data_IF_564255147920
#
_entry.id   IF_564255147920
#
_cell.length_a   1.000
_cell.length_b   1.000
_cell.length_c   1.000
_cell.angle_alpha   90.00
_cell.angle_beta   90.00
_cell.angle_gamma   90.00
#
_symmetry.space_group_name_H-M   'P 1'
#
loop_
_entity.id
_entity.type
_entity.pdbx_description
1 polymer ?
#
# COMPACT_ATOMS: atom_id res chain seq x y z
N UNK A 1 -7.46 -22.80 -28.66
CA UNK A 1 -5.73 -23.06 -28.86
C UNK A 1 -4.77 -22.67 -28.67
N UNK A 2 -3.82 -24.06 -27.68
CA UNK A 2 -3.26 -24.23 -26.67
C UNK A 2 -2.06 -23.89 -27.63
N UNK A 3 -1.07 -22.68 -26.69
CA UNK A 3 0.16 -22.97 -26.67
C UNK A 3 1.01 -24.57 -27.32
N UNK A 4 1.28 -24.85 -28.63
CA UNK A 4 1.56 -25.74 -29.24
C UNK A 4 3.03 -24.94 -29.92
N UNK A 5 4.02 -24.85 -28.61
CA UNK A 5 5.48 -24.58 -29.38
C UNK A 5 6.01 -25.62 -29.92
N UNK A 6 6.75 -25.55 -31.10
CA UNK A 6 6.64 -26.88 -32.25
C UNK A 6 8.39 -26.02 -32.22
N UNK A 7 9.33 -26.65 -31.80
CA UNK A 7 10.96 -26.30 -31.68
C UNK A 7 10.96 -26.57 -29.92
N UNK A 8 12.19 -27.03 -29.89
CA UNK A 8 13.10 -27.06 -28.68
C UNK A 8 13.46 -25.97 -28.38
N UNK A 9 12.47 -24.90 -27.95
CA UNK A 9 12.68 -23.55 -27.44
C UNK A 9 13.46 -23.53 -25.85
N UNK A 10 14.43 -22.85 -25.57
CA UNK A 10 15.45 -23.14 -24.51
C UNK A 10 14.29 -22.17 -23.56
N UNK A 11 13.90 -22.30 -22.57
CA UNK A 11 13.47 -21.65 -21.53
C UNK A 11 14.28 -21.79 -20.15
N UNK A 12 14.39 -20.49 -19.65
CA UNK A 12 14.88 -20.25 -18.55
C UNK A 12 13.60 -20.05 -17.68
N UNK A 13 14.07 -20.55 -16.32
CA UNK A 13 13.68 -20.17 -14.90
C UNK A 13 14.22 -19.59 -14.30
N UNK A 14 14.20 -18.53 -13.98
CA UNK A 14 15.79 -17.77 -13.35
C UNK A 14 15.47 -16.80 -11.74
N UNK A 15 16.90 -16.79 -10.93
CA UNK A 15 15.97 -15.82 -9.60
C UNK A 15 17.60 -15.39 -9.29
N UNK A 16 18.07 -14.53 -9.04
CA UNK A 16 19.52 -13.69 -8.44
C UNK A 16 19.26 -13.28 -6.86
N UNK A 17 19.99 -13.25 -6.37
CA UNK A 17 20.13 -12.81 -4.80
C UNK A 17 21.72 -11.74 -5.00
N UNK A 18 21.25 -10.88 -4.26
CA UNK A 18 22.11 -9.55 -4.00
C UNK A 18 22.23 -9.32 -2.37
N UNK A 19 23.13 -8.01 -2.41
CA UNK A 19 23.10 -7.24 -1.12
C UNK A 19 21.91 -6.48 -0.54
N UNK A 20 20.81 -6.56 -1.19
CA UNK A 20 19.94 -5.79 -0.47
C UNK A 20 18.91 -5.21 -1.60
N UNK A 21 18.12 -4.56 -1.25
CA UNK A 21 17.13 -3.60 -2.33
C UNK A 21 17.56 -2.67 -3.17
N UNK A 22 18.47 -1.86 -2.76
CA UNK A 22 19.46 -1.34 -4.01
C UNK A 22 21.05 -1.72 -4.33
N UNK A 23 20.41 -2.91 -4.83
CA UNK A 23 21.97 -3.99 -4.69
C UNK A 23 23.17 -3.06 -5.21
N UNK A 24 24.26 -3.41 -4.73
CA UNK A 24 25.66 -3.21 -5.88
C UNK A 24 26.32 -4.36 -5.67
N UNK A 25 25.82 -5.71 -5.61
CA UNK A 25 26.66 -7.03 -6.09
C UNK A 25 25.65 -8.15 -6.34
N UNK A 26 25.52 -8.52 -7.30
CA UNK A 26 24.74 -10.06 -7.08
C UNK A 26 25.64 -10.99 -6.92
N UNK A 27 24.92 -11.38 -5.75
CA UNK A 27 26.00 -12.94 -5.07
C UNK A 27 25.98 -14.25 -6.19
N UNK A 28 25.10 -14.46 -6.35
CA UNK A 28 24.44 -15.48 -7.49
C UNK A 28 23.15 -15.48 -8.35
N UNK A 29 23.22 -16.31 -9.02
CA UNK A 29 22.68 -16.33 -10.02
C UNK A 29 21.89 -18.13 -10.00
N UNK A 30 20.74 -18.62 -10.82
CA UNK A 30 20.25 -19.58 -10.16
C UNK A 30 19.34 -19.90 -11.24
N UNK A 31 19.63 -20.71 -12.46
CA UNK A 31 18.81 -20.93 -13.61
C UNK A 31 18.24 -22.23 -13.82
N UNK A 32 17.17 -22.94 -14.01
CA UNK A 32 16.59 -24.11 -14.22
C UNK A 32 15.99 -24.14 -15.56
N UNK A 33 16.24 -24.83 -16.83
CA UNK A 33 15.95 -25.07 -18.27
C UNK A 33 14.41 -25.99 -17.90
N UNK A 34 14.02 -26.29 -18.91
CA UNK A 34 12.83 -26.63 -19.57
C UNK A 34 12.85 -28.64 -18.77
N UNK A 35 14.04 -29.06 -18.64
CA UNK A 35 14.12 -30.46 -18.31
C UNK A 35 14.48 -30.35 -16.87
N UNK A 36 13.94 -28.95 -16.20
CA UNK A 36 14.11 -29.44 -14.47
C UNK A 36 15.59 -29.34 -14.27
N UNK A 37 16.53 -29.00 -15.29
CA UNK A 37 18.15 -29.16 -14.67
C UNK A 37 18.35 -28.02 -14.37
N UNK A 38 19.36 -27.81 -13.29
CA UNK A 38 19.84 -26.31 -12.22
C UNK A 38 21.06 -26.29 -12.85
N UNK A 39 21.01 -25.15 -13.39
CA UNK A 39 22.31 -24.15 -13.58
C UNK A 39 22.76 -22.68 -12.09
N UNK A 40 24.00 -23.41 -11.86
CA UNK A 40 24.22 -22.54 -10.58
C UNK A 40 25.09 -21.66 -11.36
N UNK A 41 25.64 -20.00 -11.03
CA UNK A 41 26.53 -19.23 -11.40
C UNK A 41 26.87 -18.21 -9.82
N UNK A 42 28.15 -18.21 -9.26
CA UNK A 42 28.47 -17.44 -8.42
C UNK A 42 30.03 -17.04 -9.02
N UNK A 43 30.69 -15.85 -8.06
CA UNK A 43 31.74 -15.37 -7.78
C UNK A 43 32.40 -15.17 -9.61
N UNK A 44 32.93 -16.12 -9.87
CA UNK A 44 33.67 -15.66 -11.08
C UNK A 44 33.00 -15.99 -12.38
N UNK A 45 32.23 -17.11 -11.99
CA UNK A 45 30.98 -17.55 -12.87
C UNK A 45 29.55 -16.83 -13.32
N UNK A 46 29.81 -15.68 -12.52
CA UNK A 46 28.34 -15.01 -13.02
C UNK A 46 28.12 -14.17 -14.07
N UNK A 47 29.14 -13.90 -14.87
CA UNK A 47 28.78 -13.50 -16.26
C UNK A 47 28.50 -14.17 -17.18
N UNK A 48 29.14 -15.90 -17.24
CA UNK A 48 28.77 -16.80 -17.79
C UNK A 48 26.99 -16.67 -17.84
N UNK A 49 26.92 -17.18 -16.57
CA UNK A 49 25.12 -16.87 -16.09
C UNK A 49 24.73 -16.54 -16.49
N UNK A 50 24.69 -14.59 -17.13
CA UNK A 50 24.02 -13.58 -17.42
C UNK A 50 24.24 -14.11 -19.05
N UNK A 51 25.44 -14.43 -19.87
CA UNK A 51 25.74 -14.88 -21.14
C UNK A 51 24.73 -16.09 -21.23
N UNK A 52 24.51 -16.83 -20.21
CA UNK A 52 23.62 -17.60 -20.38
C UNK A 52 22.22 -17.76 -21.05
N UNK A 53 21.68 -16.69 -19.75
CA UNK A 53 20.10 -16.28 -19.74
C UNK A 53 20.26 -15.51 -21.19
N UNK A 54 20.78 -14.46 -21.73
CA UNK A 54 20.94 -14.03 -22.78
C UNK A 54 20.35 -14.98 -24.21
N UNK A 55 21.24 -16.29 -24.43
CA UNK A 55 20.76 -17.34 -25.12
C UNK A 55 19.50 -17.79 -24.74
N UNK A 56 18.56 -17.78 -23.67
CA UNK A 56 17.37 -18.46 -24.09
C UNK A 56 16.33 -17.76 -24.69
N UNK A 57 14.82 -18.61 -24.91
CA UNK A 57 14.31 -18.05 -25.82
C UNK A 57 12.93 -17.67 -25.13
N UNK A 58 12.72 -18.05 -23.96
CA UNK A 58 11.67 -17.36 -22.88
C UNK A 58 12.85 -17.38 -21.45
N UNK A 59 12.64 -16.29 -20.69
CA UNK A 59 12.67 -15.98 -19.18
C UNK A 59 11.98 -15.84 -18.37
N UNK A 60 11.66 -16.93 -17.56
CA UNK A 60 10.84 -16.72 -16.63
C UNK A 60 11.16 -16.53 -15.48
N UNK A 61 10.44 -15.51 -14.74
CA UNK A 61 10.93 -14.74 -12.87
C UNK A 61 9.83 -14.32 -12.85
N UNK A 62 9.84 -14.36 -10.83
CA UNK A 62 8.85 -13.97 -9.90
C UNK A 62 9.32 -12.62 -9.72
N UNK A 63 9.07 -11.42 -10.28
CA UNK A 63 9.32 -9.91 -9.80
C UNK A 63 9.92 -9.60 -10.58
N UNK A 64 10.69 -10.60 -11.77
CA UNK A 64 11.49 -10.33 -12.33
C UNK A 64 11.41 -9.08 -13.17
N UNK A 65 10.55 -8.62 -13.81
CA UNK A 65 10.63 -6.87 -14.10
C UNK A 65 10.63 -6.13 -13.14
N UNK A 66 10.22 -6.06 -11.95
CA UNK A 66 10.85 -4.98 -10.92
C UNK A 66 11.66 -5.22 -10.56
N UNK A 67 12.62 -6.29 -10.22
CA UNK A 67 13.85 -6.23 -9.79
C UNK A 67 15.10 -7.33 -10.46
N UNK A 68 14.79 -8.65 -10.84
CA UNK A 68 16.05 -9.05 -11.69
C UNK A 68 16.81 -8.28 -12.76
N UNK A 69 15.72 -8.44 -13.87
CA UNK A 69 16.15 -7.20 -15.06
C UNK A 69 17.03 -5.76 -15.01
N UNK A 70 16.37 -5.00 -14.00
CA UNK A 70 16.85 -4.65 -14.14
C UNK A 70 18.40 -3.74 -13.05
N UNK A 71 18.18 -4.88 -12.05
CA UNK A 71 19.39 -4.84 -10.77
C UNK A 71 20.26 -5.46 -11.90
N UNK A 72 20.38 -6.32 -12.96
CA UNK A 72 21.15 -7.19 -13.65
C UNK A 72 21.79 -6.14 -14.84
N UNK A 73 20.97 -5.44 -15.45
CA UNK A 73 21.30 -3.98 -16.12
C UNK A 73 21.92 -2.91 -15.86
N UNK A 74 21.60 -2.51 -14.12
CA UNK A 74 22.37 -1.29 -13.41
C UNK A 74 23.98 -2.23 -12.87
N UNK A 75 23.98 -3.17 -12.79
CA UNK A 75 24.97 -3.76 -12.35
C UNK A 75 25.92 -4.36 -13.00
N UNK A 76 25.80 -4.62 -14.73
CA UNK A 76 26.46 -4.95 -15.40
C UNK A 76 26.53 -4.30 -17.08
N UNK A 77 25.28 -3.92 -17.09
CA UNK A 77 24.82 -2.92 -18.69
C UNK A 77 24.76 -3.42 -19.19
N UNK A 78 23.83 -4.68 -19.38
CA UNK A 78 23.43 -6.11 -20.02
C UNK A 78 21.73 -5.67 -19.55
N UNK A 79 21.19 -5.74 -20.81
CA UNK A 79 19.69 -5.44 -20.88
C UNK A 79 18.97 -6.75 -21.39
N UNK A 80 18.74 -7.58 -20.72
CA UNK A 80 17.84 -8.63 -20.69
C UNK A 80 16.36 -8.62 -21.09
N UNK A 81 15.59 -7.44 -20.94
CA UNK A 81 14.57 -7.37 -21.39
C UNK A 81 14.26 -7.16 -22.98
N UNK A 82 13.12 -8.19 -23.05
CA UNK A 82 12.88 -8.40 -24.92
C UNK A 82 10.99 -8.96 -24.31
N UNK A 83 10.45 -7.82 -25.07
CA UNK A 83 8.91 -7.56 -24.03
C UNK A 83 8.13 -8.87 -25.11
N UNK A 84 8.64 -10.22 -25.97
CA UNK A 84 8.08 -10.80 -26.02
C UNK A 84 8.95 -12.10 -25.75
N UNK A 85 10.14 -11.95 -25.14
CA UNK A 85 10.75 -13.13 -24.42
C UNK A 85 10.44 -13.15 -22.70
N UNK A 86 9.76 -12.40 -22.14
CA UNK A 86 9.70 -12.13 -20.69
C UNK A 86 8.37 -12.72 -20.39
N UNK A 87 8.92 -13.59 -19.24
CA UNK A 87 7.12 -14.26 -18.45
C UNK A 87 7.63 -13.47 -16.95
N UNK A 88 6.42 -12.74 -16.60
CA UNK A 88 6.97 -12.39 -15.03
C UNK A 88 5.63 -12.97 -13.95
N UNK A 89 6.05 -14.30 -13.44
CA UNK A 89 4.65 -14.67 -12.65
C UNK A 89 4.08 -14.21 -11.71
N UNK A 90 4.47 -13.25 -11.30
CA UNK A 90 3.73 -12.46 -10.03
C UNK A 90 2.63 -11.78 -10.84
N UNK A 91 3.02 -11.18 -12.14
CA UNK A 91 2.14 -10.55 -13.15
C UNK A 91 1.10 -11.65 -13.93
N UNK A 92 1.41 -12.55 -14.34
CA UNK A 92 0.68 -13.54 -14.48
C UNK A 92 -0.59 -13.99 -13.38
N UNK A 93 0.41 -14.36 -12.11
CA UNK A 93 -0.61 -14.73 -10.64
C UNK A 93 -1.43 -13.36 -10.38
N UNK A 94 -1.15 -12.76 -10.32
CA UNK A 94 -2.47 -11.39 -10.73
C UNK A 94 -3.33 -11.20 -11.64
N UNK A 95 -2.72 -11.20 -12.58
CA UNK A 95 -4.05 -10.98 -13.90
C UNK A 95 -4.66 -12.51 -13.46
N UNK A 96 -4.42 -13.39 -13.51
CA UNK A 96 -5.43 -14.74 -13.46
C UNK A 96 -6.04 -14.36 -12.07
N UNK A 97 -6.42 -14.33 -11.14
CA UNK A 97 -6.97 -13.97 -10.20
C UNK A 97 -6.15 -13.07 -9.15
N UNK A 98 -6.76 -11.82 -8.97
CA UNK A 98 -6.15 -10.80 -8.57
C UNK A 98 -6.90 -10.78 -6.63
N UNK A 99 -7.66 -11.59 -6.51
CA UNK A 99 -8.43 -12.26 -5.20
C UNK A 99 -7.73 -13.58 -4.73
N UNK A 100 -6.64 -13.72 -5.26
CA UNK A 100 -6.00 -15.22 -4.87
C UNK A 100 -5.64 -14.96 -3.04
N UNK A 101 -6.54 -16.15 -2.34
CA UNK A 101 -6.17 -16.33 -1.12
C UNK A 101 -4.43 -16.49 -1.23
N UNK A 102 -4.22 -15.82 0.01
CA UNK A 102 -2.70 -15.99 0.73
C UNK A 102 -2.00 -15.18 -0.24
N UNK A 103 -2.58 -14.38 -1.42
CA UNK A 103 -1.54 -13.37 -1.48
C UNK A 103 -0.62 -14.16 -2.81
N UNK A 104 0.13 -13.23 -3.72
CA UNK A 104 0.83 -13.88 -4.85
C UNK A 104 2.72 -14.13 -4.87
N UNK A 105 3.06 -13.64 -3.54
CA UNK A 105 4.62 -13.79 -3.30
C UNK A 105 4.70 -15.34 -3.28
N UNK A 106 6.25 -15.65 -3.64
CA UNK A 106 6.69 -17.15 -3.94
C UNK A 106 6.90 -17.56 -2.18
N UNK A 107 6.72 -17.09 -1.30
CA UNK A 107 6.66 -17.21 0.35
C UNK A 107 5.19 -18.22 0.47
N UNK A 108 4.20 -17.26 -0.67
CA UNK A 108 2.39 -17.80 -0.31
C UNK A 108 2.18 -18.91 -1.30
N UNK A 109 3.10 -19.08 -2.26
CA UNK A 109 3.33 -20.07 -3.27
C UNK A 109 3.60 -21.44 -2.84
N UNK A 110 4.86 -21.11 -2.17
CA UNK A 110 5.27 -22.31 -1.82
C UNK A 110 5.03 -23.85 -1.39
N UNK A 111 3.91 -23.41 -0.31
CA UNK A 111 3.55 -24.11 0.54
C UNK A 111 2.24 -24.90 -0.19
N UNK A 112 1.52 -24.09 -1.12
CA UNK A 112 0.57 -24.53 -1.86
C UNK A 112 0.70 -25.33 -2.58
N UNK A 113 1.94 -25.46 -2.81
CA UNK A 113 2.75 -25.89 -4.40
C UNK A 113 4.06 -27.43 -3.49
N UNK A 114 3.79 -27.78 -2.24
CA UNK A 114 4.24 -28.75 -1.45
C UNK A 114 5.87 -28.56 -1.17
N UNK A 115 6.33 -27.00 -1.57
CA UNK A 115 7.47 -26.57 -1.29
C UNK A 115 7.80 -25.37 -0.35
N UNK A 116 7.57 -25.23 0.75
CA UNK A 116 7.79 -24.17 1.48
C UNK A 116 9.28 -23.82 1.52
N UNK A 117 9.28 -22.44 1.53
CA UNK A 117 10.40 -21.67 1.06
C UNK A 117 11.59 -21.75 2.48
N UNK A 118 12.57 -21.78 2.10
CA UNK A 118 13.60 -21.38 2.94
C UNK A 118 14.03 -20.60 3.83
N UNK A 119 14.23 -20.61 5.20
CA UNK A 119 14.57 -19.29 5.76
C UNK A 119 15.73 -18.25 5.27
N UNK A 120 15.24 -16.94 5.51
CA UNK A 120 16.62 -15.93 4.91
C UNK A 120 17.89 -16.60 5.43
N UNK A 121 18.84 -16.03 4.40
CA UNK A 121 20.37 -16.26 4.55
C UNK A 121 20.68 -14.99 5.40
N UNK A 122 21.80 -14.53 5.28
CA UNK A 122 22.57 -13.58 5.51
C UNK A 122 22.94 -13.07 4.27
N UNK A 123 22.95 -11.68 4.29
CA UNK A 123 22.82 -11.28 2.30
C UNK A 123 24.08 -10.13 2.55
N UNK A 124 24.80 -10.03 3.46
CA UNK A 124 26.19 -9.28 3.48
C UNK A 124 27.42 -9.61 2.69
N UNK A 125 27.30 -10.57 2.63
CA UNK A 125 28.41 -12.00 1.53
C UNK A 125 27.50 -12.91 1.13
N UNK A 126 28.30 -14.01 0.09
CA UNK A 126 27.94 -14.59 -0.85
C UNK A 126 27.88 -16.45 0.03
N UNK A 127 27.01 -17.16 0.35
CA UNK A 127 27.13 -18.12 1.50
C UNK A 127 26.67 -19.16 0.46
N UNK A 128 26.60 -20.72 0.90
CA UNK A 128 26.01 -21.71 0.36
C UNK A 128 24.91 -22.15 0.48
N UNK A 129 24.18 -21.48 1.59
CA UNK A 129 22.93 -21.25 2.25
C UNK A 129 22.30 -20.53 1.42
N UNK A 130 22.67 -19.42 0.99
CA UNK A 130 21.87 -18.07 -0.17
C UNK A 130 22.05 -19.38 -1.59
N UNK A 131 22.69 -19.96 -1.76
CA UNK A 131 22.74 -20.28 -3.36
C UNK A 131 21.04 -21.01 -3.10
N UNK A 132 21.33 -22.33 -2.25
CA UNK A 132 20.50 -23.08 -1.91
C UNK A 132 18.97 -22.59 -1.51
N UNK A 133 19.13 -21.03 -1.07
CA UNK A 133 17.84 -20.20 -1.00
C UNK A 133 17.14 -19.95 -2.52
N UNK A 134 18.47 -19.58 -3.47
CA UNK A 134 18.18 -19.15 -4.65
C UNK A 134 17.17 -20.22 -5.33
N UNK A 135 17.82 -21.66 -5.43
CA UNK A 135 17.27 -22.63 -6.05
C UNK A 135 16.28 -23.10 -5.54
N UNK A 136 15.87 -22.94 -4.56
CA UNK A 136 14.56 -23.13 -3.79
C UNK A 136 13.66 -22.44 -4.21
N UNK A 137 13.57 -20.90 -4.57
CA UNK A 137 13.09 -20.28 -5.00
C UNK A 137 12.57 -20.12 -6.48
N UNK A 138 14.02 -20.26 -7.11
CA UNK A 138 13.92 -21.13 -8.42
C UNK A 138 12.77 -22.05 -8.58
N UNK A 139 12.84 -22.95 -8.00
CA UNK A 139 12.17 -24.37 -8.06
C UNK A 139 10.85 -24.34 -7.61
N UNK A 140 10.35 -23.20 -6.68
CA UNK A 140 9.17 -23.07 -6.80
C UNK A 140 8.43 -22.17 -7.42
N UNK A 141 9.07 -21.73 -8.62
CA UNK A 141 8.87 -20.73 -9.55
C UNK A 141 8.28 -21.31 -10.55
N UNK A 142 9.32 -22.30 -10.89
CA UNK A 142 8.97 -23.40 -12.38
C UNK A 142 7.94 -24.22 -12.22
N UNK A 143 7.31 -24.33 -10.61
CA UNK A 143 6.39 -25.38 -10.14
C UNK A 143 5.01 -24.11 -10.46
N UNK A 144 5.11 -23.30 -10.03
CA UNK A 144 4.25 -21.62 -10.23
C UNK A 144 3.92 -21.87 -12.02
N UNK A 145 5.02 -21.51 -12.36
CA UNK A 145 4.81 -21.23 -13.64
C UNK A 145 4.28 -22.62 -14.18
N UNK A 146 4.68 -23.63 -14.26
CA UNK A 146 3.43 -24.78 -14.53
C UNK A 146 2.08 -24.89 -14.27
N UNK A 147 2.07 -24.42 -13.16
CA UNK A 147 0.48 -24.11 -12.32
C UNK A 147 -0.23 -22.99 -13.62
N UNK A 148 0.29 -22.16 -13.38
CA UNK A 148 0.03 -20.42 -14.02
C UNK A 148 -0.23 -21.01 -15.11
N UNK A 149 0.19 -21.42 -16.23
CA UNK A 149 0.33 -22.05 -17.60
C UNK A 149 -0.95 -22.89 -17.69
N UNK A 150 -1.23 -23.88 -16.83
CA UNK A 150 -2.70 -24.45 -16.92
C UNK A 150 -3.86 -23.37 -16.88
N UNK A 151 -3.54 -22.67 -15.61
CA UNK A 151 -4.61 -21.71 -15.19
C UNK A 151 -4.81 -20.42 -16.79
N UNK A 152 -3.67 -20.21 -17.03
CA UNK A 152 -4.06 -19.65 -18.01
C UNK A 152 -5.14 -19.71 -19.52
N UNK A 153 -5.26 -21.44 -19.40
CA UNK A 153 -5.91 -21.96 -20.88
C UNK A 153 -6.92 -21.12 -21.05
N UNK A 154 -7.60 -20.94 -22.37
CA UNK A 154 -8.48 -19.78 -22.65
C UNK A 154 -8.18 -18.38 -22.15
N UNK A 155 -7.50 -17.88 -21.51
CA UNK A 155 -6.90 -16.79 -21.59
C UNK A 155 -6.26 -15.96 -22.36
N UNK A 156 -6.91 -14.66 -23.26
CA UNK A 156 -5.83 -13.54 -24.16
C UNK A 156 -4.91 -13.75 -23.98
N UNK A 157 -3.93 -13.95 -24.76
CA UNK A 157 -2.46 -13.69 -25.31
C UNK A 157 -1.71 -12.53 -25.04
N UNK A 158 -2.68 -11.99 -26.21
CA UNK A 158 -2.43 -10.57 -26.03
C UNK A 158 -2.50 -9.54 -24.37
N UNK A 159 -3.80 -9.90 -23.68
CA UNK A 159 -3.97 -9.22 -22.56
C UNK A 159 -2.55 -9.87 -21.53
N UNK A 160 -1.83 -11.01 -21.42
CA UNK A 160 -0.80 -11.40 -21.13
C UNK A 160 0.46 -10.55 -21.21
N UNK A 161 0.60 -10.46 -22.72
CA UNK A 161 1.27 -9.31 -23.34
C UNK A 161 1.38 -8.01 -23.21
N UNK A 162 0.31 -7.54 -22.64
CA UNK A 162 -0.07 -6.29 -22.65
C UNK A 162 0.20 -6.14 -21.24
N UNK A 163 -0.52 -6.67 -20.42
CA UNK A 163 0.12 -6.48 -18.70
C UNK A 163 1.59 -6.45 -18.26
N UNK A 164 2.50 -7.51 -19.30
CA UNK A 164 3.89 -7.65 -18.88
C UNK A 164 4.43 -6.14 -19.55
N UNK A 165 4.38 -5.97 -21.00
CA UNK A 165 4.47 -4.54 -21.30
C UNK A 165 4.61 -3.17 -20.17
N UNK A 166 3.28 -3.16 -20.16
CA UNK A 166 2.66 -1.94 -18.87
C UNK A 166 3.31 -2.00 -17.75
N UNK A 167 3.37 -3.53 -17.22
CA UNK A 167 4.26 -4.03 -15.84
C UNK A 167 6.03 -2.68 -15.90
N UNK A 168 6.51 -3.35 -17.25
CA UNK A 168 7.76 -2.88 -17.60
C UNK A 168 7.95 -1.19 -17.35
N UNK A 169 7.00 -0.70 -18.62
CA UNK A 169 6.73 0.77 -18.54
C UNK A 169 6.82 1.39 -16.82
N UNK A 170 5.71 0.93 -15.70
CA UNK A 170 5.17 1.44 -14.69
C UNK A 170 6.49 0.99 -13.59
N UNK A 171 7.40 0.11 -13.60
CA UNK A 171 8.85 -0.29 -13.35
C UNK A 171 9.86 0.87 -13.68
N UNK A 172 9.93 1.06 -15.33
CA UNK A 172 10.61 2.03 -15.48
C UNK A 172 10.21 3.95 -14.78
N UNK A 173 9.09 4.02 -14.77
CA UNK A 173 8.48 4.96 -14.00
C UNK A 173 8.81 5.38 -12.74
N UNK A 174 8.70 4.42 -12.49
CA UNK A 174 8.88 3.83 -10.52
C UNK A 174 10.36 4.47 -10.17
N UNK A 175 11.25 3.35 -10.89
CA UNK A 175 12.77 4.23 -11.33
C UNK A 175 13.03 5.52 -11.43
N UNK A 176 12.11 6.25 -12.56
CA UNK A 176 12.69 7.09 -12.63
C UNK A 176 12.04 8.43 -11.77
N UNK A 177 11.04 8.22 -10.50
CA UNK A 177 10.60 8.73 -9.79
C UNK A 177 9.85 10.06 -10.96
N UNK A 178 9.17 10.97 -10.23
CA UNK A 178 9.17 12.12 -10.22
C UNK A 178 9.21 13.50 -9.13
N UNK A 179 10.07 14.23 -9.85
CA UNK A 179 10.57 15.10 -9.56
C UNK A 179 9.42 16.22 -8.31
N UNK A 180 10.29 16.26 -7.17
CA UNK A 180 9.59 17.07 -5.58
C UNK A 180 9.79 18.32 -5.19
N UNK A 181 9.44 19.22 -4.91
CA UNK A 181 9.83 20.36 -3.99
C UNK A 181 9.36 20.40 -2.80
N UNK A 182 9.92 19.66 -1.95
CA UNK A 182 10.39 19.58 -1.05
C UNK A 182 9.54 20.75 -0.18
N UNK A 183 10.60 21.74 -0.45
CA UNK A 183 10.23 23.27 0.12
C UNK A 183 9.16 23.68 -0.26
N UNK A 184 8.48 23.70 -1.31
CA UNK A 184 7.08 24.08 -1.21
C UNK A 184 6.44 23.39 -0.28
N UNK A 185 6.56 21.79 -0.10
CA UNK A 185 5.70 21.00 0.44
C UNK A 185 5.37 20.96 1.64
N UNK A 186 6.75 21.72 2.23
CA UNK A 186 7.04 21.63 3.72
C UNK A 186 6.49 23.37 4.74
N UNK A 187 6.40 24.45 3.32
CA UNK A 187 5.34 25.42 3.27
C UNK A 187 4.09 25.57 3.48
N UNK A 188 3.12 24.34 2.73
CA UNK A 188 1.89 24.33 2.46
C UNK A 188 1.79 23.25 3.98
N UNK A 189 3.17 22.01 4.09
CA UNK A 189 2.70 21.44 5.42
C UNK A 189 2.08 22.36 6.76
N UNK A 190 3.06 23.40 6.88
CA UNK A 190 3.04 24.27 7.78
C UNK A 190 1.81 24.97 8.07
N UNK A 191 1.57 25.93 7.15
CA UNK A 191 0.33 26.33 6.80
C UNK A 191 -1.17 25.80 6.95
N UNK A 192 -1.06 24.50 6.41
CA UNK A 192 -1.99 23.24 6.95
C UNK A 192 -1.85 23.17 8.50
N UNK A 193 -1.22 23.01 9.00
CA UNK A 193 -0.73 22.22 10.18
C UNK A 193 -1.33 23.64 10.89
N UNK A 194 -1.06 25.24 10.90
CA UNK A 194 -1.45 26.60 11.51
C UNK A 194 -2.64 26.31 11.41
N UNK A 195 -3.58 26.04 10.40
CA UNK A 195 -5.10 25.98 10.06
C UNK A 195 -5.88 24.59 11.22
N UNK A 196 -5.30 23.48 11.46
CA UNK A 196 -5.35 22.93 11.66
C UNK A 196 -5.55 22.93 13.06
N UNK A 197 -4.91 23.54 13.77
CA UNK A 197 -4.29 24.04 15.11
C UNK A 197 -5.63 25.12 15.67
N UNK A 198 -5.60 26.33 14.84
CA UNK A 198 -6.49 27.20 14.64
C UNK A 198 -7.97 26.35 14.68
N UNK A 199 -8.12 25.70 13.75
CA UNK A 199 -9.86 25.07 14.04
C UNK A 199 -10.04 23.92 14.95
N UNK A 200 -9.27 22.95 15.50
CA UNK A 200 -9.25 22.50 16.80
C UNK A 200 -9.39 23.15 17.79
N UNK A 201 -8.88 24.23 18.17
CA UNK A 201 -8.86 25.40 19.27
C UNK A 201 -10.51 25.51 18.73
N UNK A 202 -10.81 26.39 18.18
CA UNK A 202 -12.45 26.79 17.91
C UNK A 202 -13.53 25.78 18.10
N UNK A 203 -13.15 24.33 17.66
CA UNK A 203 -13.71 23.42 18.00
C UNK A 203 -13.85 23.06 19.35
N UNK A 204 -13.13 23.30 20.52
CA UNK A 204 -12.42 23.17 21.40
C UNK A 204 -13.66 24.42 22.24
N UNK A 205 -13.03 25.39 21.93
CA UNK A 205 -14.36 26.18 22.50
C UNK A 205 -15.50 26.24 22.60
N UNK A 206 -16.30 25.20 21.51
CA UNK A 206 -17.70 25.11 21.45
C UNK A 206 -17.87 23.68 22.10
N UNK A 207 -17.10 23.03 21.32
CA UNK A 207 -17.70 21.26 22.55
C UNK A 207 -16.48 21.43 23.69
N UNK A 208 -17.00 21.85 24.55
CA UNK A 208 -16.22 21.41 25.81
C UNK A 208 -16.42 19.97 26.55
N UNK A 209 -15.19 19.61 26.92
CA UNK A 209 -15.17 18.53 28.47
C UNK A 209 -16.69 17.90 28.73
N UNK A 210 -16.91 16.73 28.44
CA UNK A 210 -18.01 15.88 29.48
C UNK A 210 -17.88 14.88 30.05
N UNK A 211 -18.95 14.93 31.15
CA UNK A 211 -18.58 13.85 31.86
C UNK A 211 -19.84 12.17 31.20
N UNK A 212 -18.40 11.45 30.87
CA UNK A 212 -19.32 10.10 30.45
C UNK A 212 -19.47 9.33 31.48
N UNK A 213 -20.44 8.09 31.14
CA UNK A 213 -19.86 6.82 31.87
C UNK A 213 -18.57 6.00 31.45
N UNK A 214 -17.84 5.84 32.35
CA UNK A 214 -16.33 4.89 32.09
C UNK A 214 -16.90 3.70 32.56
N UNK A 215 -16.73 3.15 33.69
CA UNK A 215 -16.74 1.81 34.12
C UNK A 215 -17.72 1.50 35.64
N UNK A 216 -18.35 0.75 35.68
CA UNK A 216 -19.38 0.13 37.40
C UNK A 216 -17.77 0.06 38.17
N UNK A 217 -17.71 0.70 38.81
CA UNK A 217 -16.79 0.53 40.31
C UNK A 217 -17.62 -0.28 41.31
N UNK A 218 -16.98 -1.58 41.80
CA UNK A 218 -17.65 -2.41 43.16
C UNK A 218 -16.47 -2.11 43.87
N UNK A 219 -16.49 -1.46 44.88
CA UNK A 219 -15.94 -1.46 46.71
C UNK A 219 -15.34 -2.63 46.96
N UNK A 220 -14.04 -3.19 47.02
CA UNK A 220 -13.96 -4.44 48.09
C UNK A 220 -13.19 -4.10 49.54
N UNK A 221 -13.57 -5.14 50.21
CA UNK A 221 -13.23 -4.94 51.49
C UNK A 221 -12.06 -6.25 51.57
N UNK A 222 -10.78 -5.17 52.15
CA UNK A 222 -10.04 -6.19 53.04
C UNK A 222 -10.64 -7.26 53.68
N UNK A 223 -9.62 -8.51 54.40
CA UNK A 223 -10.01 -9.45 55.40
C UNK A 223 -10.49 -8.96 56.53
N UNK A 224 -9.76 -8.21 57.08
CA UNK A 224 -10.14 -7.01 58.16
C UNK A 224 -11.07 -6.04 58.16
N UNK A 225 -12.42 -6.49 57.11
CA UNK A 225 -13.36 -5.35 56.55
C UNK A 225 -13.33 -4.16 56.30
N UNK A 226 -11.94 -3.59 56.45
CA UNK A 226 -11.53 -2.48 55.85
C UNK A 226 -11.78 -2.13 54.38
N UNK A 227 -12.02 -1.31 53.96
CA UNK A 227 -12.39 -0.71 52.53
C UNK A 227 -11.15 -0.77 51.93
N UNK A 228 -10.79 -1.73 50.70
CA UNK A 228 -9.73 -1.96 49.50
C UNK A 228 -9.36 -0.48 48.67
N UNK A 229 -8.22 0.16 48.82
CA UNK A 229 -7.76 1.17 47.44
C UNK A 229 -7.88 0.26 46.29
N UNK A 230 -7.94 -0.92 46.58
CA UNK A 230 -7.89 -1.22 44.80
C UNK A 230 -8.64 -0.89 43.76
N UNK A 231 -8.87 -0.17 42.55
CA UNK A 231 -9.79 0.17 41.61
C UNK A 231 -10.08 1.03 41.90
N UNK A 232 -9.93 1.82 42.86
CA UNK A 232 -10.77 3.06 43.27
C UNK A 232 -9.84 3.73 43.12
N UNK A 233 -9.93 5.41 42.71
CA UNK A 233 -8.81 6.49 42.72
C UNK A 233 -8.65 7.30 44.06
N UNK A 234 -7.85 7.77 43.98
CA UNK A 234 -7.52 8.91 45.64
C UNK A 234 -8.72 9.25 46.20
N UNK A 235 -9.39 9.97 45.18
CA UNK A 235 -10.98 10.84 45.40
C UNK A 235 -12.18 9.86 46.05
N UNK A 236 -12.16 8.71 45.11
CA UNK A 236 -13.11 7.81 45.02
C UNK A 236 -13.02 7.13 47.05
N UNK A 237 -11.79 6.67 46.82
CA UNK A 237 -11.38 6.49 48.51
C UNK A 237 -12.17 6.99 49.74
N UNK A 238 -11.53 8.38 49.70
CA UNK A 238 -11.42 9.60 50.46
C UNK A 238 -13.29 9.42 50.83
N UNK A 239 -14.09 10.05 49.29
CA UNK A 239 -15.04 9.72 49.48
C UNK A 239 -16.10 9.31 50.28
N UNK A 240 -15.38 7.75 49.87
CA UNK A 240 -16.00 6.29 50.79
C UNK A 240 -16.09 6.50 51.99
N UNK A 241 -14.88 6.68 52.54
CA UNK A 241 -14.17 7.18 54.19
C UNK A 241 -15.11 8.15 54.60
N UNK A 242 -15.24 9.09 53.90
CA UNK A 242 -16.03 10.39 54.38
C UNK A 242 -17.86 10.19 53.89
N UNK A 243 -17.93 9.21 53.89
CA UNK A 243 -19.57 9.01 53.90
C UNK A 243 -19.86 10.02 52.63
N UNK A 244 -19.47 10.99 51.63
CA UNK A 244 -19.50 11.25 50.75
C UNK A 244 -20.63 10.59 49.15
N UNK A 245 -19.41 9.06 49.34
CA UNK A 245 -19.87 8.24 48.16
C UNK A 245 -20.07 6.85 48.65
N UNK A 246 -21.53 6.15 48.56
CA UNK A 246 -22.12 5.22 49.03
C UNK A 246 -20.75 3.60 49.07
N UNK A 247 -20.69 2.70 49.52
CA UNK A 247 -19.84 1.55 49.63
C UNK A 247 -20.36 0.70 48.59
N UNK A 248 -21.35 1.32 47.72
CA UNK A 248 -22.10 0.20 47.17
C UNK A 248 -21.40 -0.01 45.39
N UNK A 249 -22.08 -0.13 44.76
CA UNK A 249 -20.99 -0.13 42.94
C UNK A 249 -22.13 0.74 42.45
N UNK A 250 -21.22 1.84 42.28
CA UNK A 250 -21.31 3.11 41.81
C UNK A 250 -20.72 2.97 40.26
N UNK A 251 -21.15 3.51 38.93
CA UNK A 251 -20.99 4.19 37.80
C UNK A 251 -19.94 5.49 37.90
N UNK A 252 -18.32 4.73 37.53
CA UNK A 252 -17.44 6.21 37.71
C UNK A 252 -17.68 6.71 36.34
N UNK A 253 -17.76 7.91 36.45
CA UNK A 253 -17.51 8.88 35.38
C UNK A 253 -16.44 9.51 35.27
N UNK A 254 -15.93 10.08 34.01
CA UNK A 254 -15.21 10.40 33.20
C UNK A 254 -15.17 11.59 32.27
N UNK A 255 -13.89 12.75 32.50
CA UNK A 255 -14.39 13.81 31.89
C UNK A 255 -13.38 13.62 30.81
N UNK A 256 -14.40 13.55 29.42
CA UNK A 256 -13.78 13.47 28.31
C UNK A 256 -14.19 14.20 27.28
N UNK A 257 -13.13 14.46 26.74
CA UNK A 257 -12.34 15.70 26.04
C UNK A 257 -12.96 15.74 24.37
N UNK A 258 -13.35 16.58 23.85
CA UNK A 258 -13.90 16.21 22.17
C UNK A 258 -12.75 15.86 21.43
N UNK A 259 -12.96 14.67 21.25
CA UNK A 259 -11.52 13.82 19.89
C UNK A 259 -12.40 14.11 18.09
N UNK A 260 -12.01 15.28 17.96
CA UNK A 260 -11.82 15.60 16.44
C UNK A 260 -11.69 14.23 15.14
N UNK A 261 -10.67 13.24 15.88
CA UNK A 261 -10.54 11.87 15.35
C UNK A 261 -11.02 10.81 15.17
N UNK A 262 -12.30 11.45 16.36
CA UNK A 262 -13.43 10.19 16.36
C UNK A 262 -14.86 10.07 15.45
N UNK A 263 -15.16 9.56 14.65
CA UNK A 263 -16.24 9.82 14.24
C UNK A 263 -17.14 9.59 15.15
N UNK A 264 -17.28 8.39 16.00
CA UNK A 264 -18.38 8.52 16.80
C UNK A 264 -18.49 9.50 17.78
N UNK A 265 -17.62 10.35 18.12
CA UNK A 265 -17.90 11.34 19.33
C UNK A 265 -18.38 12.79 18.24
N UNK A 266 -17.72 12.97 17.02
CA UNK A 266 -18.01 13.68 16.06
C UNK A 266 -19.75 13.51 15.83
N UNK A 267 -20.31 12.18 15.33
CA UNK A 267 -21.89 11.97 15.45
C UNK A 267 -22.87 12.39 16.33
N UNK A 268 -22.30 12.13 17.82
CA UNK A 268 -23.12 12.33 18.90
C UNK A 268 -23.37 13.61 18.94
N UNK A 269 -22.13 14.63 19.13
CA UNK A 269 -21.97 16.01 19.15
C UNK A 269 -22.74 16.61 18.50
N UNK A 270 -22.83 16.24 17.16
CA UNK A 270 -23.60 16.84 16.29
C UNK A 270 -24.96 16.83 16.38
N UNK A 271 -25.59 15.55 16.83
CA UNK A 271 -27.52 15.03 16.91
C UNK A 271 -27.64 15.97 18.24
N UNK A 272 -26.66 15.80 19.03
CA UNK A 272 -27.08 16.67 20.44
C UNK A 272 -27.40 18.13 19.68
N UNK A 273 -26.58 18.36 18.59
CA UNK A 273 -27.30 19.88 17.85
C UNK A 273 -27.89 19.96 16.97
N UNK A 274 -29.21 18.62 17.20
CA UNK A 274 -30.01 18.62 16.35
C UNK A 274 -29.78 17.97 14.75
N UNK A 275 -28.66 17.44 14.54
CA UNK A 275 -28.45 16.72 13.14
C UNK A 275 -29.19 15.57 13.35
N UNK A 276 -29.93 15.20 11.94
CA UNK A 276 -30.26 13.52 12.07
C UNK A 276 -29.54 12.78 10.43
N UNK A 277 -29.03 11.87 10.96
CA UNK A 277 -28.00 11.44 10.13
C UNK A 277 -28.92 10.63 9.45
N UNK A 278 -28.66 10.55 7.77
CA UNK A 278 -29.90 9.39 6.85
C UNK A 278 -28.25 8.22 6.44
N UNK A 279 -27.13 8.28 6.62
CA UNK A 279 -26.37 7.15 6.76
C UNK A 279 -25.81 6.67 7.84
N UNK A 280 -25.91 5.25 7.62
CA UNK A 280 -25.19 4.79 8.66
C UNK A 280 -24.00 3.40 8.42
N UNK A 281 -23.19 3.14 9.00
CA UNK A 281 -22.30 2.16 9.25
C UNK A 281 -23.41 0.88 9.29
N UNK A 282 -22.58 -0.58 8.88
CA UNK A 282 -23.37 -2.00 8.72
C UNK A 282 -23.28 -1.89 10.24
N UNK A 283 -22.58 -1.58 11.55
CA UNK A 283 -22.38 -1.30 12.94
C UNK A 283 -23.45 -0.43 13.41
N UNK A 284 -24.15 0.19 12.38
CA UNK A 284 -25.03 1.23 13.52
C UNK A 284 -24.42 2.77 13.72
N UNK A 285 -23.44 2.91 13.16
CA UNK A 285 -22.90 4.18 13.31
C UNK A 285 -23.05 5.34 12.17
N UNK A 286 -23.19 6.20 12.13
CA UNK A 286 -23.76 7.35 11.71
C UNK A 286 -22.42 7.75 11.20
N UNK A 287 -22.69 7.69 9.59
CA UNK A 287 -21.65 8.47 8.29
C UNK A 287 -21.14 9.46 8.46
N UNK A 288 -20.23 9.82 9.38
CA UNK A 288 -19.37 11.12 9.46
C UNK A 288 -17.95 11.45 8.23
N UNK A 289 -18.47 11.99 7.11
CA UNK A 289 -17.41 12.12 6.58
C UNK A 289 -17.57 13.62 5.52
N UNK A 290 -16.34 13.98 5.22
CA UNK A 290 -16.32 15.33 4.82
C UNK A 290 -17.30 16.42 3.82
N UNK A 291 -18.21 15.28 2.80
CA UNK A 291 -19.01 14.95 2.05
C UNK A 291 -20.61 15.69 2.98
N UNK A 292 -20.54 14.20 3.73
CA UNK A 292 -21.79 14.46 4.64
C UNK A 292 -22.31 16.15 5.45
N UNK A 293 -21.16 16.08 6.08
CA UNK A 293 -20.53 17.16 7.29
C UNK A 293 -20.84 18.58 6.04
N UNK A 294 -20.58 19.01 4.80
CA UNK A 294 -20.59 19.94 4.11
C UNK A 294 -22.24 20.73 3.65
N UNK A 295 -22.95 19.15 4.07
CA UNK A 295 -24.64 19.45 3.45
C UNK A 295 -24.93 19.94 4.74
N UNK A 296 -24.48 20.20 6.32
CA UNK A 296 -25.05 19.84 7.06
C UNK A 296 -24.81 21.72 7.27
N UNK A 297 -25.85 22.91 6.63
CA UNK A 297 -25.16 23.47 6.52
C UNK A 297 -26.25 24.93 7.64
N UNK A 298 -26.96 23.89 9.07
CA UNK A 298 -27.93 24.75 10.01
C UNK A 298 -26.90 24.64 10.88
N UNK A 299 -25.97 23.99 10.90
CA UNK A 299 -24.88 23.45 12.24
C UNK A 299 -23.24 23.72 11.92
N UNK A 300 -23.20 25.02 12.33
CA UNK A 300 -21.85 25.98 12.38
C UNK A 300 -20.82 25.27 12.58
N UNK A 301 -20.79 24.23 13.83
CA UNK A 301 -19.81 23.14 14.20
C UNK A 301 -19.73 22.30 13.17
N UNK A 302 -20.90 21.86 12.54
CA UNK A 302 -20.73 20.97 11.42
C UNK A 302 -19.55 21.44 10.08
N UNK A 303 -19.36 22.73 9.69
CA UNK A 303 -18.48 23.34 9.25
C UNK A 303 -16.86 23.48 9.46
N UNK A 304 -17.03 23.88 10.79
CA UNK A 304 -15.79 23.48 11.90
C UNK A 304 -14.91 22.35 11.84
N UNK A 305 -15.81 21.83 11.73
CA UNK A 305 -15.32 20.15 11.75
C UNK A 305 -14.88 19.53 10.25
N UNK A 306 -15.75 20.04 9.49
CA UNK A 306 -15.48 19.56 7.89
C UNK A 306 -14.21 19.91 7.37
N UNK A 307 -13.85 21.43 8.00
CA UNK A 307 -12.49 21.80 7.53
C UNK A 307 -11.64 21.27 8.85
N UNK A 308 -11.69 20.92 9.31
CA UNK A 308 -10.42 20.12 10.43
C UNK A 308 -9.90 18.78 9.66
N UNK A 309 -11.29 18.18 9.65
CA UNK A 309 -11.03 16.54 8.44
C UNK A 309 -10.25 17.23 7.59
N UNK A 310 -10.83 18.38 6.36
CA UNK A 310 -9.83 18.87 5.05
C UNK A 310 -8.39 18.84 5.52
N UNK A 311 -7.86 19.74 6.21
CA UNK A 311 -6.69 20.09 6.76
C UNK A 311 -5.86 18.83 6.82
N UNK A 312 -6.72 17.92 7.88
CA UNK A 312 -5.64 16.93 8.49
C UNK A 312 -5.68 16.19 7.17
N UNK A 313 -6.43 15.79 6.58
CA UNK A 313 -6.18 14.56 5.48
C UNK A 313 -5.10 15.61 4.17
N UNK A 314 -5.36 16.68 4.04
CA UNK A 314 -4.37 17.16 3.38
C UNK A 314 -3.07 17.08 3.57
N UNK A 315 -3.00 17.43 5.34
CA UNK A 315 -1.77 17.75 5.83
C UNK A 315 -0.65 16.34 6.10
N UNK A 316 -1.57 15.02 6.14
CA UNK A 316 -1.36 13.51 6.26
C UNK A 316 -1.07 13.52 5.17
N UNK A 317 -1.57 13.34 3.71
CA UNK A 317 -0.78 13.52 2.52
C UNK A 317 0.71 14.35 2.24
N UNK A 318 0.91 15.68 2.61
CA UNK A 318 1.70 15.98 2.09
C UNK A 318 2.90 15.63 2.42
N UNK A 319 2.37 15.16 3.79
CA UNK A 319 3.66 14.54 4.80
C UNK A 319 4.10 13.20 4.34
N UNK A 320 3.25 12.48 3.91
CA UNK A 320 3.50 10.80 2.92
C UNK A 320 4.32 11.30 2.08
N UNK A 321 4.46 12.70 0.83
CA UNK A 321 5.32 12.86 -0.37
C UNK A 321 6.55 13.45 0.26
N UNK A 322 6.38 14.08 1.51
CA UNK A 322 7.76 14.27 1.68
C UNK A 322 8.58 13.10 2.50
N UNK A 323 7.65 12.43 2.91
CA UNK A 323 8.51 11.59 3.76
C UNK A 323 8.97 10.24 2.30
N UNK A 324 8.60 10.15 1.57
CA UNK A 324 8.92 9.55 0.70
C UNK A 324 9.74 10.21 -0.50
N UNK A 325 10.30 11.18 -0.57
CA UNK A 325 11.10 11.97 -1.02
C UNK A 325 12.89 11.03 -0.97
N UNK A 326 13.28 10.94 -2.38
CA UNK A 326 14.73 10.30 -1.40
C UNK A 326 15.56 11.54 -2.38
N UNK A 327 17.02 10.68 -2.09
CA UNK A 327 18.24 11.35 -1.97
C UNK A 327 18.68 12.37 -3.21
N UNK A 328 17.67 11.67 -4.36
CA UNK A 328 17.78 12.55 -5.84
C UNK A 328 16.79 13.44 -5.96
N UNK A 329 15.92 13.81 -4.92
CA UNK A 329 14.78 14.75 -5.19
C UNK A 329 13.79 14.46 -5.48
N UNK A 330 13.35 13.00 -5.73
CA UNK A 330 12.54 12.51 -6.32
C UNK A 330 11.30 11.64 -5.81
N UNK A 331 10.22 11.12 -5.71
CA UNK A 331 9.24 10.38 -5.13
C UNK A 331 8.98 9.26 -6.00
N UNK A 332 9.41 7.91 -6.00
CA UNK A 332 9.37 6.65 -6.14
C UNK A 332 8.47 5.90 -6.22
N UNK A 333 6.79 6.17 -6.39
CA UNK A 333 6.20 5.56 -6.14
C UNK A 333 5.67 4.38 -6.96
N UNK A 334 4.87 3.62 -6.63
CA UNK A 334 4.74 2.41 -7.02
C UNK A 334 3.61 2.27 -7.85
N UNK A 335 3.18 1.68 -8.80
CA UNK A 335 2.19 1.58 -9.60
C UNK A 335 2.08 0.19 -9.73
N UNK A 336 0.82 -0.98 -9.45
CA UNK A 336 0.54 -2.58 -9.59
C UNK A 336 -0.48 -2.67 -10.55
N UNK A 337 -0.08 -2.91 -11.65
CA UNK A 337 -1.05 -3.37 -12.56
C UNK A 337 -2.46 -4.14 -12.75
N UNK A 338 -2.76 -4.93 -12.34
CA UNK A 338 -3.88 -5.23 -11.93
C UNK A 338 -3.86 -5.86 -9.88
N UNK A 339 -3.75 -4.22 -9.37
CA UNK A 339 -4.04 -4.22 -8.16
C UNK A 339 -5.01 -4.10 -7.51
N UNK A 340 -6.12 -3.50 -8.35
CA UNK A 340 -7.51 -3.84 -7.48
C UNK A 340 -8.46 -5.08 -8.40
N UNK A 341 -9.55 -5.78 -7.44
CA UNK A 341 -9.97 -6.56 -7.60
C UNK A 341 -10.58 -6.62 -8.84
N UNK A 342 -10.99 -5.60 -9.11
CA UNK A 342 -12.15 -5.13 -10.87
C UNK A 342 -10.66 -4.93 -11.67
N UNK A 343 -9.64 -5.14 -11.76
CA UNK A 343 -8.43 -5.21 -12.47
C UNK A 343 -8.07 -3.97 -12.84
N UNK A 344 -8.19 -2.51 -12.14
CA UNK A 344 -8.05 -1.30 -12.17
C UNK A 344 -6.19 -1.39 -11.59
N UNK A 345 -5.61 -0.40 -12.17
CA UNK A 345 -4.23 -0.21 -11.59
C UNK A 345 -4.47 0.40 -9.73
N UNK A 346 -3.26 -0.15 -8.87
CA UNK A 346 -3.44 0.41 -7.91
C UNK A 346 -2.06 1.10 -7.12
N UNK A 347 -1.99 2.22 -6.62
CA UNK A 347 -0.90 3.12 -6.19
C UNK A 347 -0.45 2.59 -4.72
N UNK A 348 0.41 2.35 -4.83
CA UNK A 348 1.51 2.73 -3.28
C UNK A 348 3.04 3.34 -2.85
N UNK A 349 3.36 3.96 -1.83
CA UNK A 349 4.57 4.26 -1.64
C UNK A 349 4.98 5.53 -1.85
N UNK A 350 4.60 6.37 -1.87
CA UNK A 350 2.75 6.88 -1.74
C UNK A 350 1.80 6.55 -2.66
N UNK A 351 0.75 6.61 -2.48
CA UNK A 351 -0.44 7.03 -3.76
C UNK A 351 -0.44 8.35 -4.25
N UNK A 352 0.33 8.14 -5.15
CA UNK A 352 -0.11 9.62 -6.04
C UNK A 352 -0.93 9.78 -6.71
N UNK A 353 -1.89 8.84 -7.68
CA UNK A 353 -3.32 8.79 -7.86
C UNK A 353 -4.14 9.90 -6.84
N UNK A 354 -3.96 9.83 -5.96
CA UNK A 354 -5.07 10.87 -4.75
C UNK A 354 -4.49 12.19 -4.89
N UNK A 355 -3.43 12.47 -5.52
CA UNK A 355 -2.90 14.05 -5.57
C UNK A 355 -4.41 15.21 -5.88
N UNK A 356 -4.87 15.84 -5.24
CA UNK A 356 -6.21 16.73 -5.29
C UNK A 356 -6.60 17.39 -6.97
N UNK A 357 -7.67 17.72 -7.28
CA UNK A 357 -7.52 17.75 -8.76
C UNK A 357 -7.47 19.31 -7.98
N UNK A 358 -7.11 20.01 -8.92
CA UNK A 358 -6.88 21.34 -9.36
C UNK A 358 -7.94 22.63 -8.55
N UNK A 359 -9.32 22.10 -8.67
CA UNK A 359 -10.43 22.61 -8.39
C UNK A 359 -10.47 22.11 -7.11
N UNK A 360 -10.03 21.38 -6.57
CA UNK A 360 -10.10 21.09 -5.10
C UNK A 360 -9.08 22.10 -3.79
N UNK A 361 -10.01 21.75 -2.70
CA UNK A 361 -9.17 22.85 -1.84
C UNK A 361 -7.82 22.26 -2.02
N UNK A 362 -6.76 23.27 -1.89
CA UNK A 362 -5.32 22.94 -1.62
C UNK A 362 -4.77 22.32 -2.94
N UNK A 363 -5.79 22.03 -3.83
CA UNK A 363 -5.49 21.37 -5.26
C UNK A 363 -4.40 22.02 -6.26
N UNK A 364 -4.56 23.18 -6.37
CA UNK A 364 -3.39 23.72 -7.39
C UNK A 364 -2.04 23.77 -6.16
N UNK A 365 -2.06 24.54 -4.99
CA UNK A 365 -0.86 24.16 -3.77
C UNK A 365 -0.07 22.38 -3.59
N UNK A 366 -0.94 21.71 -3.63
CA UNK A 366 -0.77 19.97 -3.61
C UNK A 366 -0.04 19.49 -4.85
N UNK A 367 -0.64 20.47 -5.66
CA UNK A 367 0.30 20.75 -7.56
C UNK A 367 1.50 20.83 -7.94
N UNK A 368 1.46 21.98 -7.07
CA UNK A 368 2.73 22.61 -7.29
C UNK A 368 4.03 22.52 -6.64
N UNK A 369 3.90 20.89 -5.35
CA UNK A 369 4.69 20.10 -4.91
C UNK A 369 5.68 19.28 -5.92
N UNK A 370 5.02 19.06 -6.96
CA UNK A 370 5.32 18.29 -8.08
C UNK A 370 5.48 19.16 -9.80
N UNK A 371 6.98 18.70 -9.69
CA UNK A 371 7.65 19.81 -10.65
C UNK A 371 8.53 18.72 -11.60
N UNK A 372 9.12 19.45 -12.73
CA UNK A 372 9.68 19.00 -13.61
C UNK A 372 11.34 19.74 -13.73
N UNK A 373 12.04 18.53 -14.44
CA UNK A 373 13.60 19.56 -14.19
C UNK A 373 13.76 21.02 -15.49
N UNK A 374 14.64 21.60 -15.29
CA UNK A 374 14.65 23.03 -16.38
C UNK A 374 14.61 22.16 -17.30
N UNK A 375 13.83 22.89 -18.32
CA UNK A 375 13.21 22.25 -19.72
C UNK A 375 12.58 21.53 -19.90
N UNK A 376 11.82 20.57 -19.32
CA UNK A 376 11.19 19.71 -19.50
C UNK A 376 9.94 20.62 -19.37
N UNK A 377 8.89 19.38 -19.73
CA UNK A 377 7.12 19.63 -19.36
C UNK A 377 6.90 18.43 -18.92
N UNK A 378 5.81 18.76 -17.77
CA UNK A 378 4.57 17.42 -17.88
C UNK A 378 3.62 17.24 -18.17
N UNK A 379 3.45 16.38 -18.74
CA UNK A 379 2.25 16.35 -20.12
C UNK A 379 1.13 15.02 -19.35
N UNK A 380 -0.11 15.77 -19.49
CA UNK A 380 -0.81 15.00 -18.91
C UNK A 380 -1.62 14.66 -20.43
N UNK A 381 -2.02 13.13 -20.07
CA UNK A 381 -3.28 12.27 -21.28
C UNK A 381 -4.50 11.64 -20.44
N UNK A 382 -5.48 12.19 -20.68
CA UNK A 382 -6.82 11.30 -20.18
C UNK A 382 -8.04 11.50 -20.94
N UNK A 383 -8.34 9.97 -21.14
CA UNK A 383 -9.35 9.60 -22.11
C UNK A 383 -10.72 9.91 -21.23
N UNK A 384 -11.38 11.08 -22.09
CA UNK A 384 -12.72 11.39 -21.88
C UNK A 384 -14.02 10.55 -22.10
N UNK A 385 -14.66 10.03 -20.60
CA UNK A 385 -15.26 9.15 -20.35
C UNK A 385 -15.64 7.93 -20.94
N UNK A 386 -14.15 7.37 -20.39
CA UNK A 386 -13.47 5.77 -21.08
C UNK A 386 -14.39 5.04 -20.59
N UNK A 387 -15.37 4.60 -19.66
CA UNK A 387 -15.94 3.64 -19.15
C UNK A 387 -17.46 4.13 -19.72
N UNK A 388 -18.23 5.06 -20.31
CA UNK A 388 -19.21 4.86 -20.59
C UNK A 388 -18.85 4.79 -22.08
N UNK A 389 -17.91 4.93 -23.37
CA UNK A 389 -17.88 5.11 -24.19
C UNK A 389 -17.59 2.86 -24.17
N UNK A 390 -16.19 2.94 -23.20
CA UNK A 390 -16.48 1.00 -23.81
C UNK A 390 -17.91 0.61 -23.53
N UNK A 391 -19.06 0.69 -22.40
CA UNK A 391 -20.42 0.45 -22.31
C UNK A 391 -20.92 0.53 -23.44
N UNK A 392 -20.65 1.71 -23.67
CA UNK A 392 -21.80 1.69 -25.54
C UNK A 392 -21.12 0.70 -26.65
N UNK A 393 -19.59 0.69 -26.89
CA UNK A 393 -19.08 -0.41 -27.74
C UNK A 393 -19.70 -2.12 -26.92
N UNK A 394 -19.55 -2.05 -25.89
CA UNK A 394 -20.33 -3.43 -25.63
C UNK A 394 -21.47 -3.99 -25.64
N UNK A 395 -22.32 -2.91 -25.49
CA UNK A 395 -23.92 -2.91 -25.97
C UNK A 395 -24.04 -2.80 -27.18
N UNK A 396 -23.35 -2.48 -28.52
CA UNK A 396 -23.33 -2.00 -29.82
C UNK A 396 -24.21 -1.12 -29.47
N UNK A 397 -24.42 0.09 -29.12
CA UNK A 397 -25.17 1.29 -28.63
C UNK A 397 -24.18 2.42 -29.87
N UNK A 398 -24.66 2.72 -30.61
CA UNK A 398 -24.10 4.10 -31.61
C UNK A 398 -23.95 5.09 -30.91
#
# INVERSE_FOLDING_TARGET
>A
TSYHFKGEHMQLVFDIETDGLDPSVIWCLVAQDEHGKFHHFYEDTLQEGIKFLQKADRLIGHNILGYDIPVIKKLTGIDLYQADKIIDTLVLSRLLNPTREGGHSIGKWGPKLGLPKKDSPEWSTFTKEMLSYCERDVDINYKLFNYLKKESLGFSKECIKLEHKVTHILEQQKRNGFLFNDEEAMFLASELSFKLQETENKVHETFKPIWVDDKMIKPKLKKDGKLSKQGLTVQEYSDIIEGKLERKAFMRKTLQEFNLGSRKQIGQRLQELGWKPNNFTPTGQAIVDENTLKKITHIKEAQLIADFLLYQKRLAQVHSWIDAVKDDGRVHGSVICTGAITGRMAHRGPNMAQVPAVYSPYGKECRSCWIVPKGYKLVGIDASGLELRLLAHYMADE
#
